data_IF_874097022742
#
_entry.id   IF_874097022742
#
_cell.length_a   1.000
_cell.length_b   1.000
_cell.length_c   1.000
_cell.angle_alpha   90.00
_cell.angle_beta   90.00
_cell.angle_gamma   90.00
#
_symmetry.space_group_name_H-M   'P 1'
#
loop_
_entity.id
_entity.type
_entity.pdbx_description
1 polymer ?
#
# COMPACT_ATOMS: atom_id res chain seq x y z
N UNK A 1 -5.32 28.88 -14.21
CA UNK A 1 -4.01 28.06 -14.40
C UNK A 1 -3.82 27.09 -13.38
N UNK A 2 -4.04 26.02 -13.80
CA UNK A 2 -3.55 24.73 -12.73
C UNK A 2 -2.37 24.85 -12.38
N UNK A 3 -2.06 24.68 -11.42
CA UNK A 3 -1.01 24.86 -10.93
C UNK A 3 -0.10 23.16 -10.83
N UNK A 4 1.07 22.46 -11.37
CA UNK A 4 1.23 21.37 -11.84
C UNK A 4 1.79 20.76 -10.42
N UNK A 5 1.84 21.24 -9.22
CA UNK A 5 1.99 20.71 -8.01
C UNK A 5 0.84 20.61 -6.88
N UNK A 6 -0.30 20.98 -7.40
CA UNK A 6 -1.48 20.58 -6.95
C UNK A 6 -2.08 19.63 -6.86
N UNK A 7 -1.33 18.69 -6.06
CA UNK A 7 -1.39 17.44 -5.77
C UNK A 7 -1.85 17.20 -4.16
N UNK A 8 -2.63 16.29 -4.06
CA UNK A 8 -3.06 15.44 -2.50
C UNK A 8 -1.96 14.70 -2.56
N UNK A 9 -1.06 14.93 -1.85
CA UNK A 9 -0.17 13.76 -1.45
C UNK A 9 -0.22 12.71 -0.12
N UNK A 10 -0.36 11.51 -0.73
CA UNK A 10 -0.59 10.39 -0.06
C UNK A 10 1.02 9.34 -0.01
N UNK A 11 0.93 8.58 0.77
CA UNK A 11 1.57 7.27 0.91
C UNK A 11 1.02 6.19 1.42
N UNK A 12 1.56 5.00 0.26
CA UNK A 12 0.82 3.81 0.99
C UNK A 12 2.09 3.00 1.21
N UNK A 13 1.71 1.72 1.64
CA UNK A 13 2.84 0.67 2.05
C UNK A 13 2.13 -0.80 1.44
N UNK A 14 3.25 -1.88 0.79
CA UNK A 14 2.88 -2.51 0.46
C UNK A 14 3.00 -4.18 1.06
N UNK A 15 2.60 -4.44 2.09
CA UNK A 15 2.72 -4.94 2.71
C UNK A 15 2.68 -6.66 2.23
N UNK A 16 4.43 -7.34 2.72
CA UNK A 16 4.44 -8.39 2.32
C UNK A 16 4.68 -9.07 3.34
N UNK A 17 4.24 -10.46 3.50
CA UNK A 17 4.91 -11.60 4.19
C UNK A 17 4.89 -12.91 4.04
N UNK A 18 5.66 -13.49 3.91
CA UNK A 18 5.58 -14.97 3.47
C UNK A 18 5.48 -15.35 1.90
N UNK A 19 5.70 -14.31 0.96
CA UNK A 19 5.35 -14.26 -0.55
C UNK A 19 3.56 -13.85 -0.50
N UNK A 20 3.23 -13.35 0.36
CA UNK A 20 1.90 -12.84 -0.05
C UNK A 20 1.59 -11.42 0.31
N UNK A 21 0.23 -10.58 -0.10
CA UNK A 21 0.49 -9.28 -0.06
C UNK A 21 -0.97 -9.06 0.81
N UNK A 22 -0.97 -8.25 1.55
CA UNK A 22 -1.98 -7.68 2.24
C UNK A 22 -2.69 -6.82 2.01
N UNK A 23 -4.13 -7.35 1.36
CA UNK A 23 -4.90 -6.02 1.24
C UNK A 23 -5.80 -5.58 1.91
N UNK A 24 -6.43 -4.48 2.19
CA UNK A 24 -7.59 -4.25 2.89
C UNK A 24 -8.81 -3.89 2.44
N UNK A 25 -9.79 -3.67 2.94
CA UNK A 25 -11.15 -3.29 2.16
C UNK A 25 -10.83 -1.57 2.20
N UNK A 26 -11.62 -1.10 1.44
CA UNK A 26 -11.63 0.28 1.00
C UNK A 26 -12.92 0.57 2.41
N UNK A 27 -12.71 2.43 2.66
CA UNK A 27 -13.63 2.66 3.81
C UNK A 27 -15.32 1.95 3.43
N UNK A 28 -15.32 2.09 2.32
CA UNK A 28 -16.76 1.69 2.07
C UNK A 28 -17.05 0.57 1.67
N UNK A 29 -16.30 -0.33 1.85
CA UNK A 29 -16.40 -2.11 1.86
C UNK A 29 -16.37 -2.87 0.58
N UNK A 30 -16.14 -1.62 -0.67
CA UNK A 30 -16.56 -1.79 -1.83
C UNK A 30 -15.26 -2.47 -3.08
N UNK A 31 -14.18 -2.16 -2.26
CA UNK A 31 -13.05 -2.56 -2.86
C UNK A 31 -12.03 -2.82 -2.47
N UNK A 32 -10.96 -3.99 -3.21
CA UNK A 32 -9.65 -4.42 -2.12
C UNK A 32 -8.58 -2.84 -2.48
N UNK A 33 -7.63 -2.47 -1.59
CA UNK A 33 -6.92 -1.61 -1.35
C UNK A 33 -5.64 -1.76 -1.01
N UNK A 34 -4.65 -1.12 -1.11
CA UNK A 34 -3.32 -1.10 -0.78
C UNK A 34 -3.59 0.09 0.46
N UNK A 35 -3.30 -0.17 2.08
CA UNK A 35 -2.85 0.71 2.77
C UNK A 35 -2.57 2.09 2.52
N UNK A 36 -2.73 3.19 2.58
CA UNK A 36 -2.48 4.62 2.40
C UNK A 36 -3.47 5.56 2.94
N UNK A 37 -2.95 7.36 3.14
CA UNK A 37 -3.18 8.13 3.86
C UNK A 37 -2.84 9.63 3.33
N UNK A 38 -3.13 9.94 3.63
CA UNK A 38 -2.70 11.97 3.55
C UNK A 38 -1.32 11.95 4.63
N UNK A 39 -0.36 12.54 3.28
CA UNK A 39 1.27 13.06 4.48
C UNK A 39 0.62 14.32 5.18
N UNK A 40 0.70 14.25 6.56
CA UNK A 40 0.70 15.10 7.32
C UNK A 40 1.35 16.14 7.18
N UNK A 41 1.27 17.61 7.47
CA UNK A 41 2.39 18.14 7.68
C UNK A 41 3.38 17.51 8.87
N UNK A 42 4.74 17.67 8.45
CA UNK A 42 5.42 17.37 9.70
C UNK A 42 6.45 15.35 9.51
N UNK A 43 5.36 15.25 8.53
CA UNK A 43 5.60 13.75 8.68
C UNK A 43 5.99 13.61 7.35
N UNK A 44 7.12 12.67 7.51
CA UNK A 44 7.27 11.93 5.95
C UNK A 44 6.74 10.81 5.26
N UNK A 45 6.66 10.66 3.77
CA UNK A 45 6.41 10.10 3.32
C UNK A 45 5.97 8.26 3.70
N UNK A 46 7.36 7.82 4.44
CA UNK A 46 7.56 6.59 5.21
C UNK A 46 6.74 6.48 6.52
N UNK A 47 6.74 7.29 7.05
CA UNK A 47 5.68 7.25 8.75
C UNK A 47 4.78 7.30 7.93
N UNK A 48 4.30 8.07 7.74
CA UNK A 48 2.79 8.12 6.88
C UNK A 48 2.40 6.58 6.07
N UNK A 49 3.19 5.99 5.32
CA UNK A 49 2.62 4.75 5.47
C UNK A 49 2.74 3.59 6.31
N UNK A 50 3.72 3.62 7.34
CA UNK A 50 3.77 2.65 8.08
C UNK A 50 2.68 3.02 9.46
N UNK A 51 2.29 4.10 9.41
CA UNK A 51 1.41 4.95 10.31
C UNK A 51 -0.10 4.10 9.18
N UNK A 52 -0.46 4.16 8.01
CA UNK A 52 -1.87 3.89 7.66
C UNK A 52 -1.36 2.17 8.19
N UNK A 53 -0.51 1.55 7.42
CA UNK A 53 -0.49 0.28 7.61
C UNK A 53 -0.87 0.13 8.73
N UNK A 54 -0.68 0.24 9.61
CA UNK A 54 -1.30 0.33 11.04
C UNK A 54 -2.58 0.22 11.63
N UNK A 55 -3.47 1.59 11.24
CA UNK A 55 -4.19 1.95 11.30
C UNK A 55 -5.28 1.16 10.53
N UNK A 56 -5.07 1.11 9.44
CA UNK A 56 -5.91 0.65 8.65
C UNK A 56 -6.06 -1.49 8.33
N UNK A 57 -4.86 -2.03 8.50
CA UNK A 57 -4.37 -3.16 8.54
C UNK A 57 -3.66 -4.07 9.39
N UNK A 58 -3.73 -3.27 10.76
CA UNK A 58 -2.89 -3.65 12.04
C UNK A 58 -1.91 -4.23 11.57
N UNK A 59 -0.68 -3.75 11.06
CA UNK A 59 0.61 -4.51 10.66
C UNK A 59 1.24 -3.79 11.24
N UNK A 60 2.59 -4.28 11.51
CA UNK A 60 3.88 -3.90 12.10
C UNK A 60 4.79 -4.49 11.01
N UNK A 61 6.01 -3.41 10.71
CA UNK A 61 6.99 -4.01 10.27
C UNK A 61 8.08 -3.07 10.03
N UNK A 62 9.03 -2.69 8.84
CA UNK A 62 9.80 -2.08 8.04
C UNK A 62 9.63 -1.96 7.11
N UNK A 63 9.64 -0.22 6.24
CA UNK A 63 10.11 -0.13 5.04
C UNK A 63 11.37 -0.57 3.96
N UNK A 64 11.08 -0.73 3.35
CA UNK A 64 12.21 0.00 2.33
C UNK A 64 12.84 0.98 2.50
N UNK A 65 13.91 1.06 2.10
CA UNK A 65 14.48 2.55 1.94
C UNK A 65 13.95 3.34 1.31
N UNK A 66 13.78 2.70 0.20
CA UNK A 66 13.27 3.95 -1.08
C UNK A 66 11.81 3.32 -1.55
N UNK A 67 10.88 4.49 -1.93
CA UNK A 67 9.92 3.77 -2.19
C UNK A 67 9.78 3.51 -3.75
N UNK A 68 9.26 2.28 -4.31
CA UNK A 68 9.09 1.23 -5.30
C UNK A 68 8.89 2.33 -6.49
N UNK A 69 7.72 3.02 -6.17
CA UNK A 69 7.59 4.36 -7.37
C UNK A 69 6.01 5.10 -6.82
N UNK A 70 5.75 5.64 -7.63
CA UNK A 70 3.88 6.29 -7.34
C UNK A 70 3.43 6.28 -8.71
N UNK A 71 2.33 6.95 -8.11
CA UNK A 71 0.86 7.08 -9.02
C UNK A 71 0.24 8.20 -8.77
N UNK A 72 -0.38 8.45 -9.72
CA UNK A 72 -1.66 9.76 -10.00
C UNK A 72 -2.78 9.09 -9.67
N UNK A 73 -3.92 9.14 -9.15
CA UNK A 73 -4.77 9.32 -9.27
C UNK A 73 -6.15 10.32 -9.12
N UNK A 74 -7.60 10.50 -9.80
CA UNK A 74 -8.21 11.59 -9.53
C UNK A 74 -9.63 10.87 -8.49
N UNK A 75 -9.98 11.81 -7.61
CA UNK A 75 -11.10 11.34 -7.22
C UNK A 75 -11.89 12.95 -7.04
N UNK A 76 -13.20 13.07 -7.26
CA UNK A 76 -14.04 13.90 -6.84
C UNK A 76 -13.24 15.34 -6.96
N UNK A 77 -12.74 15.37 -8.41
CA UNK A 77 -12.04 16.60 -8.70
C UNK A 77 -10.54 17.17 -7.96
N UNK A 78 -10.16 16.08 -7.19
CA UNK A 78 -8.71 16.31 -6.51
C UNK A 78 -7.53 15.62 -6.77
N UNK A 79 -6.58 15.57 -7.49
CA UNK A 79 -5.62 15.02 -7.63
C UNK A 79 -4.46 14.56 -7.01
N UNK A 80 -4.72 13.30 -6.87
CA UNK A 80 -3.93 12.40 -5.56
C UNK A 80 -2.52 12.00 -6.25
N UNK A 81 -1.43 12.03 -5.26
CA UNK A 81 -0.06 11.28 -5.82
C UNK A 81 0.33 10.69 -4.41
N UNK A 82 0.42 9.19 -4.97
CA UNK A 82 0.87 8.13 -3.88
C UNK A 82 2.35 7.73 -4.12
N UNK A 83 3.08 8.02 -3.06
CA UNK A 83 4.06 6.94 -2.88
C UNK A 83 4.42 6.00 -2.25
N UNK A 84 4.54 5.12 -3.15
CA UNK A 84 4.71 3.42 -2.65
C UNK A 84 5.53 2.81 -2.13
N UNK A 85 5.89 2.09 -1.19
CA UNK A 85 6.58 1.48 -0.11
C UNK A 85 6.75 -0.07 0.31
N UNK A 86 7.49 -1.26 -0.42
CA UNK A 86 7.57 -2.02 0.14
C UNK A 86 7.65 -2.33 1.96
N UNK A 87 6.93 -2.97 2.31
CA UNK A 87 7.11 -3.02 3.77
C UNK A 87 6.93 -4.37 4.18
N UNK A 88 7.88 -4.75 4.78
CA UNK A 88 8.05 -6.37 5.48
C UNK A 88 7.78 -6.30 6.51
N UNK A 89 6.32 -7.51 6.44
CA UNK A 89 5.46 -7.34 7.93
C UNK A 89 6.22 -8.36 9.17
N UNK A 90 6.66 -7.84 10.22
CA UNK A 90 7.24 -8.36 11.03
C UNK A 90 6.27 -9.03 12.14
N UNK A 91 4.77 -8.75 12.15
CA UNK A 91 4.06 -8.73 13.32
C UNK A 91 2.27 -8.28 12.73
N UNK A 92 1.46 -9.25 12.98
CA UNK A 92 0.12 -8.79 12.54
C UNK A 92 -0.94 -9.13 13.80
N UNK A 93 -1.47 -7.58 13.73
CA UNK A 93 -2.71 -7.70 15.27
C UNK A 93 -3.44 -8.11 15.17
N UNK A 94 -4.25 -8.62 16.33
CA UNK A 94 -5.57 -9.31 15.93
C UNK A 94 -6.91 -8.16 16.29
N UNK A 95 -6.47 -6.79 16.79
CA UNK A 95 -7.35 -6.18 16.73
C UNK A 95 -6.12 -4.60 16.48
N UNK A 96 -7.01 -3.29 15.81
CA UNK A 96 -6.30 -2.28 14.92
C UNK A 96 -7.54 -1.60 15.04
N UNK A 97 -7.06 -0.10 14.96
CA UNK A 97 -7.88 1.18 15.28
C UNK A 97 -8.48 1.11 13.92
N UNK A 98 -8.95 0.72 12.84
CA UNK A 98 -10.13 0.19 11.81
C UNK A 98 -10.38 -0.99 11.35
N UNK A 99 -10.47 -1.83 12.41
CA UNK A 99 -11.03 -2.99 12.61
C UNK A 99 -12.94 -3.26 11.87
N UNK A 100 -12.81 -2.47 13.04
CA UNK A 100 -14.90 -2.22 12.49
C UNK A 100 -15.05 -2.43 11.56
N UNK A 101 -14.59 -1.88 10.45
CA UNK A 101 -14.66 -1.37 9.46
C UNK A 101 -14.35 -1.99 8.02
N UNK A 102 -12.71 -2.48 8.10
CA UNK A 102 -12.00 -2.98 7.16
C UNK A 102 -12.29 -4.49 7.60
N UNK A 103 -11.63 -5.22 6.41
CA UNK A 103 -11.27 -6.42 6.40
C UNK A 103 -10.48 -6.56 5.82
N UNK A 104 -9.13 -7.55 6.62
CA UNK A 104 -7.92 -7.83 5.81
C UNK A 104 -7.65 -9.22 5.19
N UNK A 105 -7.19 -9.04 3.68
CA UNK A 105 -6.89 -10.37 3.11
C UNK A 105 -5.44 -10.41 3.05
N UNK A 106 -4.79 -11.93 2.99
CA UNK A 106 -3.45 -11.79 2.61
C UNK A 106 -3.77 -12.77 1.27
N UNK A 107 -2.81 -12.40 0.00
CA UNK A 107 -3.56 -12.63 -1.06
C UNK A 107 -2.24 -12.78 -2.19
N UNK A 108 -2.05 -14.46 -2.89
CA UNK A 108 -0.63 -14.29 -3.52
C UNK A 108 -0.81 -13.14 -4.74
N UNK A 109 0.62 -13.55 -5.68
CA UNK A 109 0.54 -12.28 -6.63
C UNK A 109 -0.56 -12.22 -7.17
N UNK A 110 -0.67 -13.45 -7.80
CA UNK A 110 -2.01 -13.46 -8.97
C UNK A 110 -3.33 -12.96 -8.09
N UNK A 111 -3.37 -12.89 -6.50
CA UNK A 111 -5.06 -12.61 -6.20
C UNK A 111 -4.59 -11.05 -6.05
N UNK A 112 -3.64 -10.62 -5.79
CA UNK A 112 -3.47 -8.83 -5.61
C UNK A 112 -3.75 -8.59 -7.30
N UNK A 113 -3.42 -9.03 -8.13
CA UNK A 113 -3.52 -8.57 -9.42
C UNK A 113 -4.97 -8.72 -10.14
N UNK A 114 -5.83 -9.42 -9.36
CA UNK A 114 -7.02 -9.93 -10.16
C UNK A 114 -7.69 -8.49 -8.94
N UNK A 115 -7.29 -8.47 -7.91
CA UNK A 115 -8.51 -7.42 -6.96
C UNK A 115 -8.03 -6.31 -6.91
N UNK A 116 -7.01 -5.77 -7.54
CA UNK A 116 -6.57 -4.24 -7.56
C UNK A 116 -6.92 -3.37 -9.19
N UNK A 117 -7.60 -2.64 -8.71
CA UNK A 117 -8.05 -1.53 -9.97
C UNK A 117 -7.34 -0.46 -10.48
N UNK A 118 -6.37 -0.27 -9.35
CA UNK A 118 -5.91 1.07 -10.03
C UNK A 118 -4.67 0.16 -10.93
N UNK A 119 -4.70 0.68 -12.38
CA UNK A 119 -3.65 -0.10 -13.44
C UNK A 119 -2.22 0.43 -13.36
N UNK A 120 -2.30 1.81 -12.70
CA UNK A 120 -1.15 1.93 -12.65
C UNK A 120 -0.03 1.34 -11.34
N UNK A 121 -0.69 1.55 -10.37
CA UNK A 121 -0.74 0.28 -9.25
C UNK A 121 -0.22 -0.61 -9.58
N UNK A 122 -0.46 -1.35 -10.24
CA UNK A 122 -0.04 -2.96 -10.53
C UNK A 122 0.65 -2.97 -11.14
N UNK A 123 1.22 -1.84 -12.53
CA UNK A 123 1.88 -2.12 -13.27
C UNK A 123 3.47 -1.40 -11.89
N UNK A 124 3.13 -1.09 -11.24
CA UNK A 124 4.49 -0.79 -10.21
C UNK A 124 4.65 -1.72 -9.02
N UNK A 125 3.70 -2.38 -9.04
CA UNK A 125 3.98 -3.72 -7.83
C UNK A 125 3.94 -4.91 -8.61
N UNK A 126 4.07 -5.06 -10.19
CA UNK A 126 4.58 -6.06 -10.71
C UNK A 126 6.18 -6.72 -10.48
N UNK A 127 6.89 -5.93 -11.02
CA UNK A 127 8.05 -6.02 -11.17
C UNK A 127 8.86 -6.08 -9.59
N UNK A 128 7.92 -5.50 -8.58
CA UNK A 128 8.68 -5.53 -7.37
C UNK A 128 8.06 -6.93 -6.67
N UNK A 129 6.89 -7.22 -6.95
CA UNK A 129 6.45 -8.32 -6.35
C UNK A 129 7.17 -9.90 -6.91
N UNK A 130 7.52 -9.58 -8.95
CA UNK A 130 8.16 -11.05 -9.04
C UNK A 130 10.04 -10.94 -9.01
N UNK A 131 10.35 -9.88 -8.66
CA UNK A 131 11.47 -9.77 -7.92
C UNK A 131 11.85 -10.22 -6.71
N UNK A 132 10.68 -10.06 -5.64
CA UNK A 132 10.45 -10.40 -4.56
C UNK A 132 10.72 -12.40 -4.71
N UNK A 133 9.89 -13.14 -5.58
CA UNK A 133 9.77 -14.27 -5.81
C UNK A 133 10.59 -14.71 -6.26
N UNK A 134 12.02 -13.86 -7.17
CA UNK A 134 12.65 -14.49 -7.39
C UNK A 134 13.79 -14.75 -6.51
N UNK A 135 14.29 -13.79 -5.78
CA UNK A 135 15.08 -13.62 -4.56
C UNK A 135 14.51 -14.61 -3.47
N UNK A 136 13.61 -14.69 -2.99
CA UNK A 136 13.23 -16.27 -2.38
C UNK A 136 13.73 -17.64 -3.14
N UNK A 137 13.09 -17.79 -4.36
CA UNK A 137 13.70 -18.89 -4.92
C UNK A 137 15.05 -19.10 -5.12
N UNK A 138 15.77 -18.16 -5.01
CA UNK A 138 17.12 -17.80 -5.49
C UNK A 138 17.86 -18.30 -3.98
N UNK A 139 17.26 -18.14 -2.68
CA UNK A 139 17.90 -18.09 -1.73
C UNK A 139 17.48 -19.73 -1.04
N UNK A 140 16.46 -19.91 -1.75
CA UNK A 140 15.62 -21.87 -1.53
C UNK A 140 16.89 -22.79 -1.84
#
# INVERSE_FOLDING_TARGET
>A
MAQPDMYVRQAAALPLRNGRVCLVTSSNGKRWVIPKGLIEPGQTAGETALQEAWEEAGLLGALDREPIGSYLYEKEGLRYHVTVFVMKVTAVAQDWPERSFRQRSWVSPTGFFERIEEGDLAEIVRLTVLQHAEEHLAEA
#
